data_IF_764894256833
#
_entry.id   IF_764894256833
#
_cell.length_a   1.000
_cell.length_b   1.000
_cell.length_c   1.000
_cell.angle_alpha   90.00
_cell.angle_beta   90.00
_cell.angle_gamma   90.00
#
_symmetry.space_group_name_H-M   'P 1'
#
loop_
_entity.id
_entity.type
_entity.pdbx_description
1 polymer ?
#
# COMPACT_ATOMS: atom_id res chain seq x y z
N UNK A 1 57.51 -67.18 -15.64
CA UNK A 1 57.43 -66.45 -16.29
C UNK A 1 56.48 -65.34 -15.69
N UNK A 2 57.59 -64.30 -15.54
CA UNK A 2 56.94 -62.90 -14.86
C UNK A 2 56.94 -62.35 -15.52
N UNK A 3 55.74 -61.61 -16.05
CA UNK A 3 55.87 -60.19 -16.48
C UNK A 3 55.01 -59.10 -15.33
N UNK A 4 55.69 -58.71 -14.75
CA UNK A 4 55.52 -57.05 -14.22
C UNK A 4 55.48 -56.00 -15.60
N UNK A 5 54.25 -55.14 -15.02
CA UNK A 5 53.89 -54.01 -15.74
C UNK A 5 54.67 -52.91 -15.26
N UNK A 6 55.24 -51.93 -15.97
CA UNK A 6 55.68 -50.80 -14.77
C UNK A 6 55.15 -49.70 -14.72
N UNK A 7 55.33 -49.46 -13.73
CA UNK A 7 54.53 -47.96 -12.97
C UNK A 7 55.12 -46.90 -13.55
N UNK A 8 54.40 -46.28 -14.56
CA UNK A 8 55.18 -44.73 -15.25
C UNK A 8 54.08 -43.57 -14.74
N UNK A 9 54.63 -43.12 -13.60
CA UNK A 9 54.16 -41.68 -13.04
C UNK A 9 54.56 -40.62 -13.70
N UNK A 10 53.68 -39.95 -14.83
CA UNK A 10 53.55 -39.01 -15.94
C UNK A 10 52.93 -37.67 -15.04
N UNK A 11 53.69 -36.08 -14.65
CA UNK A 11 53.66 -34.96 -14.60
C UNK A 11 52.21 -34.65 -14.91
N UNK A 12 51.32 -34.15 -14.33
CA UNK A 12 50.29 -33.13 -14.35
C UNK A 12 51.32 -31.92 -14.90
N UNK A 13 51.21 -31.33 -16.17
CA UNK A 13 51.49 -30.10 -16.17
C UNK A 13 50.48 -28.62 -16.47
N UNK A 14 51.16 -27.90 -15.12
CA UNK A 14 49.94 -26.26 -15.59
C UNK A 14 49.30 -25.89 -16.54
N UNK A 15 48.97 -25.44 -17.10
CA UNK A 15 48.23 -25.23 -18.23
C UNK A 15 47.94 -23.72 -17.54
N UNK A 16 49.36 -23.31 -17.40
CA UNK A 16 49.03 -21.49 -17.24
C UNK A 16 49.32 -20.88 -18.84
N UNK A 17 48.04 -20.25 -19.30
CA UNK A 17 47.56 -19.10 -20.54
C UNK A 17 46.49 -18.71 -20.68
N UNK A 18 46.47 -17.31 -20.59
CA UNK A 18 45.51 -16.14 -20.89
C UNK A 18 44.73 -16.35 -22.20
N UNK A 19 43.26 -16.09 -21.85
CA UNK A 19 42.31 -15.42 -22.45
C UNK A 19 42.46 -14.38 -21.65
N UNK A 20 42.21 -12.79 -21.91
CA UNK A 20 41.59 -11.89 -21.06
C UNK A 20 40.58 -11.90 -21.15
N UNK A 21 39.66 -12.17 -19.35
CA UNK A 21 38.53 -12.14 -19.38
C UNK A 21 38.50 -10.12 -19.78
N UNK A 22 37.54 -9.87 -21.11
CA UNK A 22 36.41 -8.59 -20.75
C UNK A 22 35.41 -8.52 -19.68
N UNK A 23 36.42 -7.81 -18.17
CA UNK A 23 35.56 -7.47 -16.90
C UNK A 23 34.80 -6.44 -17.57
N UNK A 24 33.39 -6.89 -17.77
CA UNK A 24 32.04 -6.39 -17.80
C UNK A 24 32.07 -5.10 -16.88
N UNK A 25 31.59 -3.68 -17.42
CA UNK A 25 31.98 -2.72 -15.90
C UNK A 25 30.83 -3.09 -15.59
N UNK A 26 31.05 -2.81 -14.17
CA UNK A 26 30.11 -2.68 -12.99
C UNK A 26 28.71 -1.79 -13.34
N UNK A 27 27.15 -2.53 -13.11
CA UNK A 27 26.43 -1.39 -13.66
C UNK A 27 26.49 -0.16 -13.00
N UNK A 28 26.30 0.94 -13.64
CA UNK A 28 26.06 2.51 -12.93
C UNK A 28 25.22 2.31 -11.54
N UNK A 29 25.36 2.92 -10.38
CA UNK A 29 24.09 2.44 -9.37
C UNK A 29 23.35 3.93 -10.03
N UNK A 30 22.19 3.48 -10.62
CA UNK A 30 21.59 4.77 -10.99
C UNK A 30 20.63 4.72 -9.37
N UNK A 31 21.40 5.89 -8.30
CA UNK A 31 20.82 6.19 -7.37
C UNK A 31 19.24 6.74 -7.23
N UNK A 32 18.68 5.48 -6.86
CA UNK A 32 17.16 5.88 -6.35
C UNK A 32 16.77 6.62 -6.25
N UNK A 33 15.73 7.57 -6.28
CA UNK A 33 14.99 8.61 -5.92
C UNK A 33 13.36 8.15 -5.27
N UNK A 34 13.55 6.63 -5.55
CA UNK A 34 12.55 5.78 -4.64
C UNK A 34 12.43 5.83 -3.28
N UNK A 35 13.05 5.70 -2.56
CA UNK A 35 13.28 5.71 -1.41
C UNK A 35 13.09 6.88 -0.44
N UNK A 36 13.14 8.12 -1.07
CA UNK A 36 13.14 9.22 0.02
C UNK A 36 11.38 9.36 -0.26
N UNK A 37 10.76 9.39 -1.38
CA UNK A 37 9.25 9.61 -1.11
C UNK A 37 8.53 8.17 -0.35
N UNK A 38 9.15 7.28 0.06
CA UNK A 38 8.63 6.24 0.83
C UNK A 38 8.95 6.10 2.36
N UNK A 39 9.75 6.98 2.85
CA UNK A 39 10.44 7.38 4.13
C UNK A 39 9.77 9.06 4.24
N UNK A 40 9.75 9.42 3.47
CA UNK A 40 8.60 10.64 3.66
C UNK A 40 7.30 10.34 3.75
N UNK A 41 6.44 9.47 3.18
CA UNK A 41 5.45 9.01 2.89
C UNK A 41 4.88 8.17 4.26
N UNK A 42 5.79 7.12 4.59
CA UNK A 42 5.66 6.90 5.72
C UNK A 42 6.39 8.18 7.27
N UNK A 43 7.02 8.81 7.23
CA UNK A 43 6.80 9.76 8.16
C UNK A 43 6.09 10.76 8.16
N UNK A 44 5.49 11.23 7.46
CA UNK A 44 4.09 12.26 7.18
C UNK A 44 2.32 11.41 7.64
N UNK A 45 2.90 10.08 7.42
CA UNK A 45 1.57 8.96 7.76
C UNK A 45 1.84 8.66 9.14
N UNK A 46 2.79 8.71 9.94
CA UNK A 46 3.61 8.36 11.56
C UNK A 46 3.30 9.73 12.18
N UNK A 47 3.86 10.90 11.24
CA UNK A 47 3.23 12.41 12.13
C UNK A 47 1.54 12.32 12.28
N UNK A 48 0.79 12.12 11.68
CA UNK A 48 -0.69 11.72 11.88
C UNK A 48 -1.32 10.91 12.74
N UNK A 49 -0.44 9.41 13.12
CA UNK A 49 -0.26 8.78 14.17
C UNK A 49 0.26 9.05 15.46
N UNK A 50 1.32 10.34 15.47
CA UNK A 50 2.08 10.24 17.12
C UNK A 50 1.38 10.98 17.57
N UNK A 51 0.61 12.07 16.43
CA UNK A 51 -0.94 13.11 17.27
C UNK A 51 -1.84 12.79 18.50
N UNK A 52 -1.74 11.13 17.84
CA UNK A 52 -2.56 10.21 18.65
C UNK A 52 -2.36 9.31 19.89
N UNK A 53 -1.32 9.70 20.28
CA UNK A 53 0.08 9.18 21.61
C UNK A 53 0.22 9.86 22.20
N UNK A 54 0.09 10.69 23.50
CA UNK A 54 0.68 10.79 24.88
C UNK A 54 0.71 12.34 24.75
N UNK A 55 -0.09 13.11 24.36
CA UNK A 55 0.03 14.24 25.48
C UNK A 55 -1.41 14.58 26.42
N UNK A 56 -1.50 13.27 27.48
CA UNK A 56 -2.50 14.03 28.54
C UNK A 56 -2.35 15.13 29.47
N UNK A 57 -2.54 15.88 28.09
CA UNK A 57 -3.11 17.02 29.04
C UNK A 57 -4.61 17.25 29.43
N UNK A 58 -4.45 16.98 30.64
CA UNK A 58 -5.80 17.23 31.57
C UNK A 58 -6.48 18.94 30.71
N UNK A 59 -6.95 18.99 29.78
CA UNK A 59 -7.97 18.92 29.56
C UNK A 59 -8.93 18.61 29.89
N UNK A 60 -10.06 18.80 30.95
CA UNK A 60 -10.92 18.32 31.24
C UNK A 60 -11.86 18.45 30.42
N UNK A 61 -12.50 17.52 29.79
CA UNK A 61 -13.54 17.15 28.70
C UNK A 61 -14.16 18.39 28.71
N UNK A 62 -14.76 19.14 27.74
CA UNK A 62 -15.87 20.18 28.07
C UNK A 62 -17.09 19.89 29.11
N UNK A 63 -17.34 18.52 29.00
CA UNK A 63 -18.79 17.75 29.82
C UNK A 63 -18.03 17.54 31.57
N UNK A 64 -16.49 17.73 31.61
CA UNK A 64 -15.97 17.83 33.32
C UNK A 64 -16.27 18.93 33.44
N UNK A 65 -16.08 20.01 33.00
CA UNK A 65 -16.36 21.58 33.34
C UNK A 65 -17.80 21.96 33.63
N UNK A 66 -19.03 21.34 32.80
CA UNK A 66 -20.21 21.56 32.36
C UNK A 66 -20.45 20.86 33.51
N UNK A 67 -20.07 19.35 34.32
CA UNK A 67 -20.52 18.57 35.35
C UNK A 67 -20.23 19.65 36.22
N UNK A 68 -18.96 20.17 36.78
CA UNK A 68 -18.55 21.12 37.73
C UNK A 68 -19.38 22.22 37.87
N UNK A 69 -20.06 23.03 36.81
CA UNK A 69 -21.11 23.89 36.69
C UNK A 69 -22.66 23.48 37.39
N UNK A 70 -22.78 22.03 36.85
CA UNK A 70 -24.22 21.52 37.04
C UNK A 70 -23.93 21.52 38.43
N UNK A 71 -23.11 20.42 38.86
CA UNK A 71 -23.14 20.44 40.30
C UNK A 71 -22.73 21.03 41.33
N UNK A 72 -22.22 22.70 40.73
CA UNK A 72 -22.56 24.01 41.40
C UNK A 72 -23.71 24.16 41.87
N UNK A 73 -24.26 24.31 40.58
CA UNK A 73 -25.84 25.01 40.38
C UNK A 73 -26.49 24.09 41.39
N UNK A 74 -26.67 22.69 41.50
CA UNK A 74 -27.00 21.83 42.62
C UNK A 74 -26.91 21.68 43.69
N UNK A 75 -25.67 22.46 44.31
CA UNK A 75 -25.51 22.45 45.76
C UNK A 75 -26.05 23.59 46.46
N UNK A 76 -26.27 24.41 45.74
CA UNK A 76 -26.47 25.73 46.10
C UNK A 76 -27.73 26.43 46.07
N UNK A 77 -28.99 25.50 45.53
CA UNK A 77 -30.25 25.29 45.07
C UNK A 77 -31.73 24.93 45.47
N UNK A 78 -31.19 23.69 46.29
CA UNK A 78 -32.14 22.76 46.87
C UNK A 78 -32.71 23.53 48.37
N UNK A 79 -32.19 24.57 48.85
CA UNK A 79 -32.67 24.91 50.24
C UNK A 79 -33.56 26.17 50.25
N UNK A 80 -34.33 25.88 48.77
CA UNK A 80 -35.08 27.80 48.55
C UNK A 80 -36.11 27.34 47.87
N UNK A 81 -37.01 25.97 47.78
CA UNK A 81 -37.94 26.05 47.48
C UNK A 81 -39.25 26.75 48.15
N UNK A 82 -39.43 27.83 47.86
CA UNK A 82 -40.59 28.56 48.05
C UNK A 82 -41.95 28.10 48.08
N UNK A 83 -42.99 28.54 48.97
CA UNK A 83 -44.32 27.60 48.29
C UNK A 83 -44.58 27.65 47.18
N UNK A 84 -45.36 26.59 46.36
CA UNK A 84 -46.14 26.80 45.27
C UNK A 84 -46.82 27.77 45.08
N UNK A 85 -46.64 28.79 43.95
CA UNK A 85 -47.56 30.12 44.28
C UNK A 85 -46.84 31.44 43.63
N UNK A 86 -45.92 31.36 43.44
CA UNK A 86 -44.85 32.61 43.50
C UNK A 86 -44.76 32.48 41.81
N UNK A 87 -44.81 33.55 41.27
CA UNK A 87 -44.85 33.47 39.62
C UNK A 87 -42.97 33.58 39.58
N UNK A 88 -41.98 34.49 40.16
CA UNK A 88 -40.52 34.02 40.26
C UNK A 88 -40.09 32.76 40.38
N UNK A 89 -40.22 31.83 41.11
CA UNK A 89 -39.92 30.40 41.13
C UNK A 89 -40.32 29.45 39.77
N UNK A 90 -41.29 29.25 39.73
CA UNK A 90 -41.96 29.29 38.37
C UNK A 90 -40.91 29.68 37.13
N UNK A 91 -40.65 30.76 36.97
CA UNK A 91 -39.95 31.71 36.07
C UNK A 91 -38.06 30.98 35.79
N UNK A 92 -37.72 31.19 37.32
CA UNK A 92 -36.53 30.50 37.07
C UNK A 92 -36.65 29.02 36.99
N UNK A 93 -37.36 27.90 37.10
CA UNK A 93 -37.13 26.42 36.96
C UNK A 93 -37.63 26.64 35.07
N UNK A 94 -38.13 27.23 34.68
CA UNK A 94 -38.31 27.31 33.37
C UNK A 94 -37.22 27.81 32.64
N UNK A 95 -36.70 28.92 33.13
CA UNK A 95 -35.24 28.99 32.80
C UNK A 95 -34.05 28.08 32.87
N UNK A 96 -34.45 27.21 33.71
CA UNK A 96 -33.74 26.39 33.95
C UNK A 96 -33.89 25.46 33.19
N UNK A 97 -34.85 25.18 32.59
CA UNK A 97 -35.26 23.89 32.52
C UNK A 97 -34.90 24.58 30.77
N UNK A 98 -34.78 25.42 30.23
CA UNK A 98 -34.28 25.73 29.20
C UNK A 98 -33.42 25.76 28.74
N UNK A 99 -32.38 26.17 29.96
CA UNK A 99 -30.89 26.08 29.59
C UNK A 99 -30.41 24.62 29.53
N UNK A 100 -31.09 24.10 30.28
CA UNK A 100 -30.44 22.66 30.15
C UNK A 100 -31.45 21.82 29.02
N UNK A 101 -31.69 22.71 27.86
CA UNK A 101 -32.49 21.81 26.81
C UNK A 101 -31.44 22.02 25.67
N UNK A 102 -31.07 23.54 25.78
CA UNK A 102 -29.87 23.63 25.08
C UNK A 102 -28.72 23.20 24.72
N UNK A 103 -28.21 22.86 25.62
CA UNK A 103 -27.01 21.91 26.42
C UNK A 103 -26.99 20.89 25.77
N UNK A 104 -28.77 20.26 26.05
CA UNK A 104 -28.66 18.76 25.76
C UNK A 104 -28.81 18.72 23.29
N UNK A 105 -29.00 20.10 23.26
CA UNK A 105 -29.10 20.03 21.68
C UNK A 105 -28.02 19.97 21.37
N UNK A 106 -27.01 21.10 21.59
CA UNK A 106 -25.32 20.95 21.82
C UNK A 106 -24.87 19.68 21.63
N UNK A 107 -24.84 18.84 22.65
CA UNK A 107 -24.44 17.68 22.88
C UNK A 107 -24.95 16.32 21.78
N UNK A 108 -26.16 16.91 21.40
CA UNK A 108 -26.42 15.50 20.29
C UNK A 108 -25.59 16.14 18.96
N UNK A 109 -26.35 17.43 18.93
CA UNK A 109 -25.36 18.08 17.50
C UNK A 109 -23.72 17.37 17.40
N UNK A 110 -23.51 17.96 18.57
CA UNK A 110 -21.34 17.07 18.59
C UNK A 110 -21.31 15.64 18.49
N UNK A 111 -22.55 14.47 19.23
CA UNK A 111 -22.21 13.35 18.67
C UNK A 111 -23.27 12.72 17.71
N UNK A 112 -23.78 13.74 16.57
CA UNK A 112 -24.21 13.07 15.84
C UNK A 112 -22.53 13.55 14.29
N UNK A 113 -22.03 14.53 14.49
CA UNK A 113 -20.97 14.61 14.07
C UNK A 113 -20.06 13.64 13.70
N UNK A 114 -19.65 13.26 15.31
CA UNK A 114 -18.96 12.21 16.02
C UNK A 114 -19.01 11.13 15.20
N UNK A 115 -20.50 10.65 15.32
CA UNK A 115 -21.05 9.26 14.90
C UNK A 115 -20.91 9.33 13.20
N UNK A 116 -21.33 10.14 11.97
CA UNK A 116 -20.92 10.65 11.38
C UNK A 116 -19.30 10.29 10.55
N UNK A 117 -18.61 10.83 11.33
CA UNK A 117 -17.39 10.60 10.98
C UNK A 117 -16.88 9.33 11.13
N UNK A 118 -17.10 8.99 12.64
CA UNK A 118 -16.97 7.42 12.64
C UNK A 118 -17.36 6.71 11.56
N UNK A 119 -18.89 6.79 11.24
CA UNK A 119 -19.58 5.95 10.27
C UNK A 119 -18.81 5.79 8.69
N UNK A 120 -18.58 7.05 8.64
CA UNK A 120 -17.74 7.13 7.29
C UNK A 120 -16.34 6.65 7.15
N UNK A 121 -15.82 7.40 8.04
CA UNK A 121 -13.99 6.37 7.88
C UNK A 121 -14.00 5.03 7.97
N UNK A 122 -15.27 4.75 9.02
CA UNK A 122 -15.40 2.77 8.84
C UNK A 122 -15.35 2.49 7.65
N UNK A 123 -16.66 3.44 6.59
CA UNK A 123 -17.13 2.69 5.03
C UNK A 123 -15.73 2.81 4.30
N UNK A 124 -14.77 4.12 4.59
CA UNK A 124 -14.15 4.53 3.36
C UNK A 124 -12.70 3.13 3.44
N UNK A 125 -12.22 3.37 5.39
CA UNK A 125 -11.88 2.27 4.97
C UNK A 125 -12.02 0.89 4.91
N UNK A 126 -13.20 0.22 4.86
CA UNK A 126 -13.67 -0.69 3.85
C UNK A 126 -13.46 -1.16 2.34
N UNK A 127 -14.42 0.41 1.96
CA UNK A 127 -14.00 0.36 0.50
C UNK A 127 -12.42 0.81 -0.29
N UNK A 128 -11.48 1.24 0.85
CA UNK A 128 -10.58 1.16 0.49
C UNK A 128 -9.77 -0.78 0.24
N UNK A 129 -10.12 -1.01 1.35
CA UNK A 129 -9.61 -2.16 1.52
C UNK A 129 -10.00 -3.43 0.01
N UNK A 130 -11.86 -3.20 -0.39
CA UNK A 130 -11.96 -3.82 -1.37
C UNK A 130 -11.72 -3.70 -2.60
N UNK A 131 -11.33 -2.45 -2.70
CA UNK A 131 -10.71 -1.88 -3.96
C UNK A 131 -8.94 -2.21 -4.13
N UNK A 132 -8.38 -2.22 -3.31
CA UNK A 132 -7.11 -2.84 -3.42
C UNK A 132 -7.41 -4.23 -3.69
N UNK A 133 -7.83 -5.27 -3.20
CA UNK A 133 -8.58 -6.42 -3.41
C UNK A 133 -8.61 -6.74 -4.96
N UNK A 134 -9.64 -5.37 -5.12
CA UNK A 134 -9.89 -6.34 -6.51
C UNK A 134 -9.06 -5.62 -7.29
N UNK A 135 -8.44 -4.37 -7.05
CA UNK A 135 -7.05 -4.32 -8.28
C UNK A 135 -6.03 -5.22 -8.36
N UNK A 136 -5.81 -5.62 -6.93
CA UNK A 136 -4.94 -7.15 -7.43
C UNK A 136 -6.02 -8.16 -7.74
N UNK A 137 -6.78 -8.77 -7.57
CA UNK A 137 -7.44 -9.33 -8.97
C UNK A 137 -7.36 -9.00 -10.06
N UNK A 138 -7.51 -8.09 -10.77
CA UNK A 138 -7.90 -7.96 -11.96
C UNK A 138 -6.42 -7.47 -12.82
N UNK A 139 -5.04 -7.38 -12.13
CA UNK A 139 -4.18 -7.36 -12.37
C UNK A 139 -3.83 -9.17 -13.04
N UNK A 140 -4.10 -9.80 -11.75
CA UNK A 140 -3.99 -11.45 -11.79
C UNK A 140 -4.63 -11.87 -12.91
N UNK A 141 -5.95 -11.45 -12.71
CA UNK A 141 -6.28 -12.08 -14.62
C UNK A 141 -6.24 -11.38 -15.85
N UNK A 142 -5.58 -9.98 -15.89
CA UNK A 142 -5.17 -9.41 -16.99
C UNK A 142 -3.34 -10.41 -17.33
N UNK A 143 -2.91 -10.62 -16.33
CA UNK A 143 -1.82 -11.73 -16.50
C UNK A 143 -1.99 -12.83 -17.04
N UNK A 144 -3.31 -13.86 -15.86
CA UNK A 144 -3.36 -15.01 -16.94
C UNK A 144 -3.45 -15.04 -18.10
N UNK A 145 -4.70 -14.09 -18.67
CA UNK A 145 -5.48 -13.78 -19.80
C UNK A 145 -4.12 -13.54 -20.80
N UNK A 146 -3.09 -13.09 -20.79
CA UNK A 146 -2.20 -12.40 -21.63
C UNK A 146 -1.16 -14.28 -21.56
N UNK A 147 -1.08 -14.98 -20.78
CA UNK A 147 -0.18 -15.91 -20.43
C UNK A 147 -1.16 -17.16 -21.59
N UNK A 148 -2.89 -17.32 -20.69
CA UNK A 148 -3.30 -18.09 -21.44
C UNK A 148 -3.39 -17.35 -23.42
N UNK A 149 -3.31 -16.61 -23.87
CA UNK A 149 -3.01 -16.23 -25.19
C UNK A 149 -1.96 -16.54 -25.28
N UNK A 150 -0.81 -16.71 -24.85
CA UNK A 150 0.03 -16.74 -25.67
C UNK A 150 0.71 -17.94 -25.86
N UNK A 151 0.32 -19.23 -24.79
CA UNK A 151 0.17 -20.39 -24.71
C UNK A 151 -0.68 -21.07 -25.98
N UNK A 152 -1.81 -20.37 -26.25
CA UNK A 152 -2.47 -20.75 -27.82
C UNK A 152 -2.58 -20.31 -28.78
N UNK A 153 -1.44 -19.11 -28.85
CA UNK A 153 -0.81 -18.38 -30.36
C UNK A 153 0.99 -18.66 -30.49
N UNK A 154 0.82 -19.72 -30.95
CA UNK A 154 2.43 -19.59 -30.91
C UNK A 154 2.92 -19.15 -32.68
N UNK A 155 3.06 -17.96 -32.42
CA UNK A 155 3.30 -16.90 -33.41
C UNK A 155 4.65 -17.80 -35.01
N UNK A 156 5.61 -18.89 -34.47
CA UNK A 156 6.77 -19.12 -34.56
C UNK A 156 6.38 -20.46 -35.64
N UNK A 157 4.90 -21.15 -34.91
CA UNK A 157 4.47 -22.47 -35.54
C UNK A 157 3.25 -22.07 -36.91
N UNK A 158 3.13 -20.77 -36.14
CA UNK A 158 2.05 -20.14 -37.68
C UNK A 158 2.39 -19.28 -38.58
N UNK A 159 3.66 -19.03 -38.51
CA UNK A 159 4.29 -18.32 -39.13
C UNK A 159 5.91 -18.67 -39.47
N UNK A 160 5.97 -19.84 -40.17
CA UNK A 160 7.08 -20.60 -40.24
C UNK A 160 8.57 -19.77 -41.24
N UNK A 161 9.55 -19.66 -40.68
CA UNK A 161 10.59 -18.96 -41.43
C UNK A 161 11.19 -19.89 -42.49
N UNK A 162 10.75 -19.98 -44.09
CA UNK A 162 11.47 -20.44 -44.62
C UNK A 162 12.57 -19.85 -45.22
N UNK A 163 13.69 -20.89 -45.31
CA UNK A 163 14.94 -20.06 -45.26
C UNK A 163 15.21 -20.31 -46.88
N UNK A 164 15.07 -18.95 -48.08
CA UNK A 164 15.34 -19.42 -49.16
C UNK A 164 16.12 -19.59 -50.03
N UNK A 165 17.60 -19.87 -49.34
CA UNK A 165 18.17 -21.08 -50.10
C UNK A 165 17.93 -21.97 -50.01
N UNK A 166 17.30 -23.09 -49.11
CA UNK A 166 16.38 -24.76 -49.19
C UNK A 166 15.91 -24.09 -50.76
N UNK A 167 15.26 -23.54 -50.86
CA UNK A 167 14.11 -24.01 -52.42
C UNK A 167 14.95 -22.97 -53.92
N UNK A 168 16.02 -22.65 -53.38
CA UNK A 168 16.76 -21.94 -54.66
C UNK A 168 17.16 -22.91 -55.16
N UNK A 169 17.45 -23.22 -56.80
CA UNK A 169 18.08 -24.35 -57.57
C UNK A 169 19.51 -24.05 -57.24
N UNK A 170 19.64 -25.42 -57.57
CA UNK A 170 21.66 -25.39 -57.37
C UNK A 170 22.01 -24.54 -58.42
N UNK A 171 23.49 -23.42 -58.35
CA UNK A 171 23.67 -22.88 -59.09
C UNK A 171 24.38 -23.52 -60.03
N UNK A 172 24.16 -23.85 -61.65
CA UNK A 172 24.26 -24.55 -62.38
C UNK A 172 25.74 -24.07 -62.73
N UNK A 173 27.14 -24.70 -62.12
CA UNK A 173 27.80 -24.01 -62.44
C UNK A 173 28.59 -24.68 -64.35
N UNK A 174 28.38 -23.37 -64.76
CA UNK A 174 28.83 -22.94 -65.92
C UNK A 174 30.55 -23.44 -66.23
N UNK A 175 31.13 -24.17 -65.78
CA UNK A 175 32.33 -24.22 -65.79
C UNK A 175 33.20 -24.75 -67.28
N UNK A 176 32.34 -24.84 -68.68
CA UNK A 176 32.54 -24.96 -69.96
C UNK A 176 31.94 -24.43 -71.08
N UNK A 177 31.31 -23.23 -71.01
CA UNK A 177 30.52 -22.53 -71.51
C UNK A 177 30.49 -20.76 -72.31
N UNK A 178 31.92 -20.80 -70.94
CA UNK A 178 32.00 -19.58 -71.04
C UNK A 178 33.34 -19.36 -72.08
N UNK A 179 34.43 -20.00 -72.54
CA UNK A 179 34.94 -20.07 -73.44
C UNK A 179 34.85 -20.59 -74.93
N UNK A 180 34.48 -19.47 -75.32
CA UNK A 180 34.02 -19.62 -77.26
C UNK A 180 34.03 -17.85 -77.67
#
# INVERSE_FOLDING_TARGET
>A
SSHRLPTARLAAQPWTDRLPARRAPPPKAMAAPAMKLAVVVLATLNEAATAARGSVTKHSAPEDQLAQEMTHDLEMNFNKIAPFGKEDTAKELQDHAAKTQDTLVDAVENAEVAEIKRAVFRALTRLRAATIKEFDTIARLETQAIDAYNDAHHYRAENPLAHLHEDEAPVETDKLKSFH
#
